data_IF_227088968873
#
_entry.id   IF_227088968873
#
_cell.length_a   1.000
_cell.length_b   1.000
_cell.length_c   1.000
_cell.angle_alpha   90.00
_cell.angle_beta   90.00
_cell.angle_gamma   90.00
#
_symmetry.space_group_name_H-M   'P 1'
#
loop_
_entity.id
_entity.type
_entity.pdbx_description
1 polymer ?
#
# COMPACT_ATOMS: atom_id res chain seq x y z
N UNK A 1 -14.30 15.66 -3.79
CA UNK A 1 -14.60 14.25 -4.39
C UNK A 1 -14.90 13.23 -3.41
N UNK A 2 -16.25 12.65 -4.16
CA UNK A 2 -17.16 12.04 -3.35
C UNK A 2 -16.14 10.39 -3.04
N UNK A 3 -16.37 9.73 -1.95
CA UNK A 3 -15.48 8.36 -1.58
C UNK A 3 -16.12 7.22 -2.14
N UNK A 4 -16.17 5.86 -2.65
CA UNK A 4 -16.69 4.96 -3.38
C UNK A 4 -16.53 3.84 -2.35
N UNK A 5 -17.20 3.28 -2.15
CA UNK A 5 -17.23 1.76 -1.06
C UNK A 5 -16.72 0.37 -2.31
N UNK A 6 -15.35 0.09 -1.94
CA UNK A 6 -15.05 -0.96 -2.87
C UNK A 6 -14.73 -1.91 -1.90
N UNK A 7 -14.68 -3.34 -2.34
CA UNK A 7 -14.14 -4.70 -1.64
C UNK A 7 -13.01 -4.81 -1.58
N UNK A 8 -12.10 -4.78 -0.40
CA UNK A 8 -11.01 -5.34 -0.78
C UNK A 8 -10.23 -6.26 -1.55
N UNK A 9 -9.45 -6.48 -2.38
CA UNK A 9 -8.94 -7.29 -3.16
C UNK A 9 -8.51 -8.55 -2.24
N UNK A 10 -8.32 -8.41 -0.77
CA UNK A 10 -7.50 -9.35 -0.13
C UNK A 10 -8.57 -10.21 0.79
N UNK A 11 -9.16 -9.13 1.94
CA UNK A 11 -9.81 -9.68 3.07
C UNK A 11 -11.16 -9.46 2.71
N UNK A 12 -11.91 -9.14 1.35
CA UNK A 12 -13.64 -8.62 0.87
C UNK A 12 -13.72 -7.57 1.82
N UNK A 13 -13.07 -7.32 2.85
CA UNK A 13 -13.73 -6.01 4.00
C UNK A 13 -14.39 -4.78 2.71
N UNK A 14 -15.46 -4.34 2.73
CA UNK A 14 -15.63 -2.77 2.09
C UNK A 14 -15.02 -1.62 2.80
N UNK A 15 -15.04 -1.31 2.15
CA UNK A 15 -13.36 -0.24 2.50
C UNK A 15 -13.96 0.84 1.45
N UNK A 16 -13.81 2.24 2.35
CA UNK A 16 -13.84 3.47 1.06
C UNK A 16 -12.73 4.15 0.95
N UNK A 17 -12.79 4.20 -0.23
CA UNK A 17 -11.49 4.43 -1.17
C UNK A 17 -11.71 5.90 -2.14
N UNK A 18 -11.05 6.24 -3.15
CA UNK A 18 -11.47 7.35 -4.01
C UNK A 18 -11.28 6.42 -5.23
N UNK A 19 -12.41 7.23 -6.14
CA UNK A 19 -12.31 6.74 -7.69
C UNK A 19 -11.42 6.04 -8.12
N UNK A 20 -10.31 6.47 -8.26
CA UNK A 20 -9.16 6.92 -8.80
C UNK A 20 -8.63 5.90 -8.61
N UNK A 21 -8.67 4.71 -7.49
CA UNK A 21 -7.77 3.64 -6.46
C UNK A 21 -8.82 2.50 -6.64
N UNK A 22 -9.43 2.14 -7.64
CA UNK A 22 -10.43 0.51 -7.56
C UNK A 22 -9.87 -0.33 -6.97
N UNK A 23 -8.23 -0.34 -7.13
CA UNK A 23 -7.83 -1.49 -6.50
C UNK A 23 -7.26 -1.57 -5.37
N UNK A 24 -7.41 -0.52 -4.00
CA UNK A 24 -7.09 -0.05 -3.25
C UNK A 24 -6.74 -1.24 -2.19
N UNK A 25 -6.03 -1.67 -1.47
CA UNK A 25 -6.64 -2.31 -0.47
C UNK A 25 -7.27 -1.67 1.15
N UNK A 26 -7.53 -2.59 1.52
CA UNK A 26 -8.21 -1.75 3.35
C UNK A 26 -6.59 -1.58 4.04
N UNK A 27 -7.15 -0.57 5.01
CA UNK A 27 -6.18 -0.31 5.76
C UNK A 27 -5.50 -1.71 7.20
N UNK A 28 -6.36 -2.71 7.30
CA UNK A 28 -5.70 -3.78 8.04
C UNK A 28 -4.94 -4.49 6.86
N UNK A 29 -5.09 -4.59 5.71
CA UNK A 29 -4.50 -5.17 4.49
C UNK A 29 -3.18 -4.54 4.59
N UNK A 30 -3.17 -3.56 4.34
CA UNK A 30 -2.03 -2.08 4.26
C UNK A 30 -1.15 -2.73 5.61
N UNK A 31 -1.91 -2.94 6.85
CA UNK A 31 -0.66 -3.17 7.83
C UNK A 31 0.55 -4.59 7.69
N UNK A 32 -0.07 -5.28 7.07
CA UNK A 32 0.31 -6.67 6.79
C UNK A 32 1.65 -6.74 5.93
N UNK A 33 1.73 -5.41 4.81
CA UNK A 33 2.70 -5.52 4.04
C UNK A 33 3.91 -5.37 4.42
N UNK A 34 4.42 -6.16 3.75
CA UNK A 34 5.79 -6.72 3.21
C UNK A 34 6.82 -7.09 2.46
N UNK A 35 7.80 -6.94 2.97
CA UNK A 35 8.75 -7.35 1.35
C UNK A 35 8.81 -8.72 1.00
N UNK A 36 9.77 -9.40 0.02
CA UNK A 36 9.59 -10.41 -0.70
C UNK A 36 10.15 -11.35 0.47
N UNK A 37 10.73 -11.44 1.49
CA UNK A 37 11.76 -12.16 2.56
C UNK A 37 10.83 -12.56 3.76
N UNK A 38 9.02 -11.45 3.86
CA UNK A 38 8.49 -11.90 4.30
C UNK A 38 8.58 -10.74 5.73
N UNK A 39 9.31 -9.68 5.79
CA UNK A 39 10.00 -8.57 6.91
C UNK A 39 8.65 -7.54 6.53
N UNK A 40 8.29 -6.81 8.21
CA UNK A 40 7.04 -6.20 7.84
C UNK A 40 7.57 -4.36 7.52
N UNK A 41 6.77 -3.84 6.43
CA UNK A 41 7.12 -2.66 5.59
C UNK A 41 5.92 -1.54 6.54
N UNK A 42 6.41 -0.52 6.67
CA UNK A 42 5.83 0.91 7.19
C UNK A 42 5.91 1.92 5.89
N UNK A 43 4.74 2.26 5.67
CA UNK A 43 5.07 3.45 4.56
C UNK A 43 5.13 4.78 5.11
N UNK A 44 5.53 6.09 4.73
CA UNK A 44 5.06 7.18 5.11
C UNK A 44 5.40 8.20 3.98
N UNK A 45 4.90 9.05 4.30
CA UNK A 45 5.14 10.33 3.43
C UNK A 45 6.39 11.41 3.85
N UNK A 46 7.45 11.55 2.89
CA UNK A 46 8.98 12.25 3.24
C UNK A 46 8.15 13.14 3.71
N UNK A 47 7.24 14.06 3.05
CA UNK A 47 7.43 15.67 2.93
C UNK A 47 6.19 16.06 2.79
N UNK A 48 5.32 16.98 3.29
CA UNK A 48 3.71 18.10 3.07
C UNK A 48 3.76 18.33 1.51
N UNK A 49 4.99 18.01 0.88
CA UNK A 49 4.91 18.44 -0.60
C UNK A 49 4.94 17.22 -1.66
N UNK A 50 5.08 16.39 -0.70
CA UNK A 50 4.83 14.92 -1.57
C UNK A 50 6.27 13.69 -1.54
N UNK A 51 6.34 12.65 -1.69
CA UNK A 51 7.59 12.06 -1.55
C UNK A 51 7.22 10.59 -0.93
N UNK A 52 7.33 9.46 -1.09
CA UNK A 52 6.86 7.98 -0.94
C UNK A 52 8.15 7.69 0.11
N UNK A 53 8.25 6.63 0.76
CA UNK A 53 9.76 6.52 2.09
C UNK A 53 9.05 5.10 2.13
N UNK A 54 9.25 3.62 2.00
CA UNK A 54 9.40 2.57 3.17
C UNK A 54 10.78 2.52 4.11
N UNK A 55 9.97 2.10 5.19
CA UNK A 55 10.68 1.46 6.12
C UNK A 55 10.60 -0.23 6.56
N UNK A 56 11.55 -0.89 7.09
CA UNK A 56 11.49 -1.95 7.78
C UNK A 56 10.60 -1.65 8.67
N UNK A 57 9.28 -2.45 9.34
CA UNK A 57 9.00 -2.24 10.52
C UNK A 57 10.07 -2.91 11.81
N UNK A 58 10.64 -3.82 11.78
CA UNK A 58 11.58 -4.26 12.40
C UNK A 58 12.98 -2.91 12.95
N UNK A 59 12.79 -2.23 11.91
CA UNK A 59 14.28 -1.76 11.57
C UNK A 59 13.77 -0.03 12.36
N UNK A 60 12.77 -0.18 13.04
CA UNK A 60 12.19 1.15 14.24
C UNK A 60 12.88 2.48 13.22
N UNK A 61 12.18 2.57 11.64
CA UNK A 61 12.70 3.52 10.83
C UNK A 61 14.07 3.96 10.24
N UNK A 62 15.16 2.95 10.71
CA UNK A 62 17.05 3.01 10.57
C UNK A 62 17.23 2.53 9.10
N UNK A 63 16.36 1.79 8.67
CA UNK A 63 16.72 0.94 7.20
C UNK A 63 15.49 1.10 6.67
N UNK A 64 15.95 1.71 5.67
CA UNK A 64 14.99 1.92 4.54
C UNK A 64 14.82 0.40 3.38
N UNK A 65 13.13 0.56 2.70
CA UNK A 65 13.22 -0.22 1.74
C UNK A 65 13.19 0.46 0.21
N UNK A 66 14.16 0.20 -0.39
CA UNK A 66 14.05 1.00 -1.37
C UNK A 66 13.26 1.03 -2.82
N UNK A 67 11.86 -0.24 -2.38
CA UNK A 67 10.96 -0.03 -3.71
C UNK A 67 9.63 0.57 -2.94
N UNK A 68 9.14 0.13 -4.05
CA UNK A 68 7.65 0.53 -4.04
C UNK A 68 6.28 -0.90 -3.99
N UNK A 69 7.41 -1.95 -4.19
CA UNK A 69 6.87 -3.52 -3.98
C UNK A 69 6.79 -4.13 -2.89
N UNK A 70 5.73 -4.48 -2.56
CA UNK A 70 4.90 -5.28 -1.30
C UNK A 70 4.19 -6.22 -1.70
N UNK A 71 3.99 -7.32 -0.28
CA UNK A 71 3.31 -8.34 -0.36
C UNK A 71 2.63 -8.43 0.85
N UNK A 72 1.54 -8.79 0.46
CA UNK A 72 0.26 -8.92 1.88
C UNK A 72 -0.43 -10.43 1.25
N UNK A 73 -0.31 -10.94 2.52
CA UNK A 73 -1.08 -12.63 2.25
C UNK A 73 -0.30 -13.28 0.94
N UNK A 74 0.59 -13.26 0.59
CA UNK A 74 1.35 -13.33 -0.86
C UNK A 74 1.19 -12.68 -1.82
N UNK A 75 0.20 -11.76 -1.76
CA UNK A 75 -0.30 -11.26 -3.00
C UNK A 75 0.65 -9.72 -3.84
N UNK A 76 1.69 -9.84 -4.31
CA UNK A 76 1.96 -8.49 -5.11
C UNK A 76 0.93 -7.62 -5.18
N UNK A 77 1.99 -6.53 -4.25
CA UNK A 77 1.13 -5.04 -4.26
C UNK A 77 2.01 -3.81 -4.80
N UNK A 78 1.42 -2.93 -4.68
CA UNK A 78 2.60 -1.43 -5.11
C UNK A 78 1.56 -0.67 -3.90
N UNK A 79 2.62 -0.01 -3.63
CA UNK A 79 2.48 0.91 -2.53
C UNK A 79 3.05 2.52 -3.14
N UNK A 80 2.43 3.21 -2.99
CA UNK A 80 2.60 4.89 -3.36
C UNK A 80 2.18 5.58 -2.86
N UNK A 81 2.28 7.31 -3.62
CA UNK A 81 2.19 8.65 -2.90
C UNK A 81 1.21 8.76 -3.55
N UNK A 82 -0.38 8.85 -2.63
CA UNK A 82 -1.22 9.54 -3.53
C UNK A 82 -1.33 11.07 -4.24
N UNK A 83 -2.00 11.26 -4.97
CA UNK A 83 -2.07 12.78 -5.26
C UNK A 83 -2.38 13.81 -4.76
N UNK A 84 -2.97 13.55 -3.05
CA UNK A 84 -3.35 14.67 -2.48
C UNK A 84 -2.94 14.01 -1.29
N UNK A 85 -1.80 13.78 -0.77
CA UNK A 85 -1.16 12.83 -0.03
C UNK A 85 -1.23 11.81 0.67
N UNK A 86 -0.43 11.28 1.59
CA UNK A 86 -0.85 9.74 1.85
C UNK A 86 -0.18 8.89 1.33
N UNK A 87 -0.18 7.45 1.60
CA UNK A 87 -0.09 6.47 0.99
C UNK A 87 -0.97 5.24 0.70
N UNK A 88 -1.11 4.90 -0.74
CA UNK A 88 -1.81 4.56 -1.43
C UNK A 88 -1.35 2.63 -1.49
N UNK A 89 -1.95 1.73 -0.98
CA UNK A 89 -1.67 0.31 -1.91
C UNK A 89 -2.51 -0.10 -2.63
N UNK A 90 -2.20 -0.70 -3.90
CA UNK A 90 -3.20 -1.51 -4.59
C UNK A 90 -2.57 -2.89 -4.68
N UNK A 91 -3.48 -3.86 -4.91
CA UNK A 91 -2.58 -4.94 -5.58
C UNK A 91 -2.22 -5.16 -7.19
N UNK A 92 -1.20 -5.53 -7.53
CA UNK A 92 -1.08 -5.59 -8.88
C UNK A 92 -0.70 -7.58 -9.52
N UNK A 93 -2.47 -6.86 -9.95
CA UNK A 93 -3.21 -7.75 -10.95
C UNK A 93 -2.35 -8.31 -11.98
N UNK A 94 -1.40 -9.02 -11.97
CA UNK A 94 -0.94 -10.47 -13.35
C UNK A 94 -2.40 -9.90 -14.18
N UNK A 95 -2.56 -9.17 -14.90
CA UNK A 95 -3.62 -9.25 -16.06
C UNK A 95 -2.60 -9.20 -17.97
N UNK A 96 -2.26 -10.24 -18.23
CA UNK A 96 -2.14 -10.13 -19.59
C UNK A 96 -3.34 -10.25 -20.06
N UNK A 97 -3.24 -8.58 -21.36
CA UNK A 97 -4.37 -8.25 -21.78
C UNK A 97 -4.68 -9.51 -22.50
#
# INVERSE_FOLDING_TARGET
>A
MPMIEISCPICDTTTKTLPRYPRRVCGTCAAKASDESGRALEFFNTSIGGGFIAYYADSHQTETHPGHLCFIDGIRCYADEARFGGIVIQTLTDQPE
#
